data_IF_280521141060
#
_entry.id   IF_280521141060
#
_cell.length_a   1.000
_cell.length_b   1.000
_cell.length_c   1.000
_cell.angle_alpha   90.00
_cell.angle_beta   90.00
_cell.angle_gamma   90.00
#
_symmetry.space_group_name_H-M   'P 1'
#
loop_
_entity.id
_entity.type
_entity.pdbx_description
1 polymer ?
#
# COMPACT_ATOMS: atom_id res chain seq x y z
N UNK A 1 -3.63 9.65 1.61
CA UNK A 1 -2.32 8.89 2.26
C UNK A 1 -2.52 7.81 2.74
N UNK A 2 -1.54 6.69 2.15
CA UNK A 2 -1.55 5.34 2.31
C UNK A 2 -1.20 4.57 3.48
N UNK A 3 -1.15 3.95 4.18
CA UNK A 3 0.09 3.48 5.61
C UNK A 3 -0.31 2.24 5.43
N UNK A 4 1.56 1.27 4.93
CA UNK A 4 1.28 -0.39 4.37
C UNK A 4 2.93 -0.79 5.68
N UNK A 5 2.49 -1.25 6.74
CA UNK A 5 3.83 -2.00 7.08
C UNK A 5 4.14 -3.35 6.40
N UNK A 6 5.05 -3.39 5.64
CA UNK A 6 6.05 -4.33 5.05
C UNK A 6 5.53 -6.25 4.90
N UNK A 7 5.53 -5.75 6.24
CA UNK A 7 5.06 -7.38 7.13
C UNK A 7 3.30 -7.50 6.19
N UNK A 8 2.90 -6.73 6.00
CA UNK A 8 1.16 -6.69 5.55
C UNK A 8 1.16 -7.73 4.20
N UNK A 9 2.11 -7.58 3.28
CA UNK A 9 1.44 -8.04 1.96
C UNK A 9 2.25 -9.97 2.19
N UNK A 10 1.69 -10.41 3.07
CA UNK A 10 1.72 -12.00 2.47
C UNK A 10 1.47 -12.24 0.95
N UNK A 11 1.91 -12.28 0.10
CA UNK A 11 1.96 -12.05 -1.60
C UNK A 11 0.52 -12.58 -1.54
N UNK A 12 -0.29 -11.59 -1.96
CA UNK A 12 -1.56 -12.09 -3.30
C UNK A 12 -1.19 -13.36 -4.43
N UNK A 13 -1.10 -14.20 -4.66
CA UNK A 13 -0.82 -15.04 -5.51
C UNK A 13 -0.27 -13.63 -6.25
N UNK A 14 0.78 -13.96 -7.23
CA UNK A 14 1.58 -13.06 -8.59
C UNK A 14 0.31 -13.20 -9.66
N UNK A 15 -0.55 -14.28 -9.90
CA UNK A 15 -1.43 -14.27 -10.86
C UNK A 15 -2.63 -13.29 -11.12
N UNK A 16 -3.36 -13.00 -9.86
CA UNK A 16 -4.55 -12.17 -9.42
C UNK A 16 -4.31 -10.65 -9.65
N UNK A 17 -3.52 -9.95 -9.22
CA UNK A 17 -3.20 -8.31 -8.84
C UNK A 17 -1.62 -8.10 -8.78
N UNK A 18 -0.71 -8.77 -9.61
CA UNK A 18 0.81 -8.21 -9.76
C UNK A 18 1.19 -6.57 -10.47
N UNK A 19 0.29 -6.76 -11.37
CA UNK A 19 0.40 -5.21 -12.08
C UNK A 19 0.32 -4.39 -11.47
N UNK A 20 -0.47 -4.01 -10.68
CA UNK A 20 -1.21 -2.91 -10.13
C UNK A 20 -0.14 -2.25 -8.64
N UNK A 21 0.43 -3.64 -8.26
CA UNK A 21 2.01 -3.37 -7.07
C UNK A 21 2.75 -2.94 -7.22
N UNK A 22 3.35 -3.18 -8.49
CA UNK A 22 4.54 -3.57 -9.02
C UNK A 22 5.66 -2.28 -8.77
N UNK A 23 5.08 -1.27 -8.57
CA UNK A 23 5.78 0.42 -7.71
C UNK A 23 6.71 0.02 -6.39
N UNK A 24 5.33 -0.73 -5.23
CA UNK A 24 5.58 -0.96 -3.68
C UNK A 24 6.42 -2.75 -3.41
N UNK A 25 5.94 -3.47 -4.66
CA UNK A 25 6.11 -4.48 -4.34
C UNK A 25 7.49 -5.37 -3.74
N UNK A 26 8.86 -4.38 -4.38
CA UNK A 26 10.09 -4.81 -3.81
C UNK A 26 10.16 -4.03 -2.20
N UNK A 27 9.49 -3.10 -1.73
CA UNK A 27 9.19 -2.35 -0.24
C UNK A 27 8.57 -3.62 0.11
N UNK A 28 7.17 -3.93 -0.07
CA UNK A 28 6.85 -4.58 0.49
C UNK A 28 7.40 -6.06 1.16
N UNK A 29 8.45 -6.51 0.42
CA UNK A 29 9.28 -7.62 0.66
C UNK A 29 10.80 -7.11 1.26
N UNK A 30 10.40 -5.93 1.53
CA UNK A 30 12.17 -5.46 2.46
C UNK A 30 11.53 -5.46 4.10
N UNK A 31 12.12 -6.31 4.92
CA UNK A 31 12.00 -6.80 6.45
C UNK A 31 12.74 -5.53 7.14
N UNK A 32 13.42 -5.15 6.72
CA UNK A 32 13.78 -3.92 7.23
C UNK A 32 13.26 -2.51 7.30
N UNK A 33 12.02 -2.44 6.53
CA UNK A 33 11.28 -1.01 6.35
C UNK A 33 10.37 -1.72 7.46
N UNK A 34 9.81 -0.74 8.43
CA UNK A 34 8.22 -0.77 9.44
C UNK A 34 7.25 -0.60 8.45
N UNK A 35 7.30 0.70 7.41
CA UNK A 35 6.31 1.21 7.25
C UNK A 35 6.53 1.80 6.21
N UNK A 36 5.39 1.53 5.48
CA UNK A 36 5.36 2.46 3.31
C UNK A 36 4.59 3.14 3.79
N UNK A 37 4.36 4.81 3.36
CA UNK A 37 3.41 6.05 2.96
C UNK A 37 3.42 6.43 1.95
N UNK A 38 2.32 6.12 1.31
CA UNK A 38 2.03 6.39 -0.25
C UNK A 38 1.31 7.81 -0.06
N UNK A 39 1.89 9.10 -0.18
CA UNK A 39 0.96 10.81 -0.49
C UNK A 39 0.20 10.78 -1.81
N UNK A 40 1.07 10.36 -2.71
CA UNK A 40 0.54 10.54 -4.27
C UNK A 40 1.57 9.50 -5.17
N UNK A 41 1.21 9.34 -6.67
CA UNK A 41 1.88 8.39 -7.55
C UNK A 41 3.51 8.55 -7.28
N UNK A 42 3.88 9.87 -7.41
CA UNK A 42 5.38 10.57 -6.93
C UNK A 42 5.62 10.36 -5.59
N UNK A 43 4.95 10.17 -4.77
CA UNK A 43 4.93 10.79 -3.45
C UNK A 43 5.27 9.41 -2.32
N UNK A 44 5.82 8.22 -2.74
CA UNK A 44 6.38 7.08 -2.05
C UNK A 44 7.35 7.25 -0.59
N UNK A 45 7.07 7.26 0.52
CA UNK A 45 8.04 7.30 1.63
C UNK A 45 8.21 5.66 2.45
N UNK A 46 8.99 6.01 2.88
CA UNK A 46 9.82 4.69 3.63
C UNK A 46 10.15 4.60 5.00
N UNK A 47 9.22 4.17 6.05
CA UNK A 47 10.11 3.91 7.54
C UNK A 47 11.42 3.12 7.75
N UNK A 48 12.36 3.39 7.74
CA UNK A 48 13.50 2.50 8.36
C UNK A 48 14.17 3.05 9.73
N UNK A 49 14.34 1.93 10.51
CA UNK A 49 14.68 2.25 11.98
C UNK A 49 14.74 3.68 12.78
N UNK A 50 12.81 4.09 12.56
CA UNK A 50 13.04 5.22 12.60
C UNK A 50 13.40 6.49 12.11
N UNK A 51 13.15 6.45 10.74
CA UNK A 51 13.80 7.63 9.76
C UNK A 51 13.01 7.10 8.66
N UNK A 52 12.22 8.38 8.44
CA UNK A 52 11.73 8.55 6.81
C UNK A 52 12.42 8.80 5.86
N UNK A 53 12.11 8.09 4.77
CA UNK A 53 12.65 8.55 3.55
C UNK A 53 12.14 7.96 2.40
N UNK A 54 12.33 9.55 1.41
CA UNK A 54 11.51 9.74 0.31
C UNK A 54 12.17 8.49 -0.86
N UNK A 55 11.16 7.69 -1.32
CA UNK A 55 12.16 6.33 -2.45
C UNK A 55 11.69 7.11 -4.08
N UNK A 56 12.78 6.55 -4.43
CA UNK A 56 12.93 6.52 -5.96
C UNK A 56 11.20 5.77 -6.72
N UNK A 57 10.72 5.32 -6.19
CA UNK A 57 9.47 4.08 -6.77
C UNK A 57 8.36 5.45 -6.65
N UNK A 58 7.17 5.44 -7.77
CA UNK A 58 6.24 6.01 -8.38
C UNK A 58 5.69 4.91 -9.13
N UNK A 59 4.42 5.25 -8.78
CA UNK A 59 2.92 4.83 -9.98
C UNK A 59 3.15 5.43 -10.89
N UNK A 60 2.31 5.30 -12.20
CA UNK A 60 2.64 5.78 -13.61
C UNK A 60 1.74 6.90 -13.48
N UNK A 61 0.66 6.94 -12.65
CA UNK A 61 -0.48 7.81 -12.43
C UNK A 61 -1.12 7.70 -11.22
N UNK A 62 -2.15 8.50 -11.15
CA UNK A 62 -3.79 8.10 -10.19
C UNK A 62 -3.99 6.84 -10.02
N UNK A 63 -3.99 6.34 -11.80
CA UNK A 63 -5.44 5.38 -11.71
C UNK A 63 -4.68 3.94 -11.18
N UNK A 64 -3.24 4.03 -11.72
CA UNK A 64 -2.16 3.15 -11.11
C UNK A 64 -2.52 2.69 -9.90
N UNK A 65 -2.27 4.02 -8.80
CA UNK A 65 -2.62 3.66 -7.23
C UNK A 65 -3.51 3.35 -6.46
N UNK A 66 -4.64 3.91 -7.47
CA UNK A 66 -5.95 3.89 -7.33
C UNK A 66 -6.12 2.01 -7.10
N UNK A 67 -5.35 1.81 -8.57
CA UNK A 67 -5.96 0.28 -8.72
C UNK A 67 -4.69 -0.70 -7.46
N UNK A 68 -3.79 0.05 -7.02
CA UNK A 68 -2.86 -0.83 -6.45
C UNK A 68 -4.16 -0.75 -4.46
N UNK A 69 -3.98 0.12 -4.29
CA UNK A 69 -5.36 0.48 -3.52
C UNK A 69 -6.59 -1.04 -3.23
N UNK A 70 -7.47 -0.76 -4.40
CA UNK A 70 -7.99 -1.50 -4.78
C UNK A 70 -7.73 -3.34 -4.71
N UNK A 71 -6.15 -3.61 -4.78
CA UNK A 71 -5.97 -4.25 -4.83
C UNK A 71 -5.67 -4.85 -3.55
N UNK A 72 -4.53 -3.93 -2.83
CA UNK A 72 -4.30 -4.17 -1.43
C UNK A 72 -5.80 -4.17 -0.41
N UNK A 73 -6.99 -3.81 -1.01
CA UNK A 73 -8.49 -3.81 -0.22
C UNK A 73 -8.61 -5.25 -0.40
N UNK A 74 -8.98 -5.76 -1.84
CA UNK A 74 -9.15 -6.93 -2.23
C UNK A 74 -8.64 -7.99 -1.20
N UNK A 75 -6.94 -7.87 -1.12
CA UNK A 75 -6.38 -9.07 0.01
C UNK A 75 -6.64 -8.65 1.63
N UNK A 76 -7.15 -7.50 2.03
CA UNK A 76 -7.75 -7.16 3.18
C UNK A 76 -8.86 -8.47 3.49
N UNK A 77 -9.91 -8.57 2.10
CA UNK A 77 -11.12 -8.70 2.03
C UNK A 77 -12.27 -7.63 2.73
N UNK A 78 -11.91 -6.69 2.06
CA UNK A 78 -13.36 -5.21 2.50
C UNK A 78 -12.89 -5.10 0.82
N UNK A 79 -14.00 -4.17 0.26
CA UNK A 79 -13.96 -3.77 -0.93
C UNK A 79 -14.20 -1.81 -0.23
N UNK A 80 -13.93 -1.27 -1.52
CA UNK A 80 -13.43 -0.08 -1.46
C UNK A 80 -15.25 0.82 -1.77
N UNK A 81 -15.29 0.96 -0.25
CA UNK A 81 -16.95 1.79 -0.56
C UNK A 81 -16.04 3.34 0.06
N UNK A 82 -16.44 4.28 -1.14
CA UNK A 82 -16.73 5.87 -0.76
C UNK A 82 -16.89 6.41 -0.09
N UNK A 83 -17.72 5.49 0.56
CA UNK A 83 -18.38 6.72 1.58
C UNK A 83 -17.63 7.48 3.12
N UNK A 84 -16.56 6.61 3.26
CA UNK A 84 -15.94 6.97 4.40
C UNK A 84 -14.44 7.43 3.31
N UNK A 85 -14.12 8.43 3.75
CA UNK A 85 -12.58 9.15 3.51
C UNK A 85 -11.23 8.68 3.79
N UNK A 86 -12.01 7.92 5.18
CA UNK A 86 -10.72 6.94 6.22
C UNK A 86 -11.27 5.07 6.16
N UNK A 87 -10.61 4.66 6.05
CA UNK A 87 -10.43 3.23 6.04
C UNK A 87 -9.11 2.54 6.82
N UNK A 88 -9.61 1.83 7.44
CA UNK A 88 -8.71 0.81 8.47
C UNK A 88 -9.17 -0.44 8.25
N UNK A 89 -7.81 -1.33 7.65
CA UNK A 89 -8.38 -2.74 7.27
C UNK A 89 -6.73 -3.33 8.29
N UNK A 90 -7.15 -4.94 8.23
CA UNK A 90 -6.31 -5.64 8.79
C UNK A 90 -5.84 -6.81 7.33
N UNK A 91 -4.53 -6.98 7.81
CA UNK A 91 -4.36 -7.74 6.51
C UNK A 91 -4.44 -9.38 7.17
N UNK A 92 -4.60 -10.12 6.19
CA UNK A 92 -4.04 -11.57 6.94
C UNK A 92 -3.00 -11.77 7.70
N UNK A 93 -1.68 -11.23 7.14
CA UNK A 93 -0.33 -11.26 8.01
C UNK A 93 -0.38 -11.05 9.08
N UNK A 94 -1.76 -9.99 9.66
CA UNK A 94 -1.93 -9.13 11.14
C UNK A 94 -1.70 -7.55 11.14
N UNK A 95 -0.71 -7.47 10.07
CA UNK A 95 -0.39 -6.18 9.97
C UNK A 95 -1.74 -5.49 9.36
N UNK A 96 -1.79 -4.03 9.72
CA UNK A 96 -2.31 -3.11 9.42
C UNK A 96 -2.52 -2.18 8.52
N UNK A 97 -3.53 -2.00 7.51
CA UNK A 97 -3.59 -0.79 6.14
C UNK A 97 -4.22 0.43 6.71
N UNK A 98 -4.23 1.67 6.30
CA UNK A 98 -4.92 2.84 7.00
C UNK A 98 -4.49 3.57 5.58
N UNK A 99 -6.08 4.17 4.72
CA UNK A 99 -5.94 4.77 3.48
C UNK A 99 -6.80 5.68 3.73
N UNK A 100 -6.16 7.31 3.25
CA UNK A 100 -7.24 7.98 3.49
C UNK A 100 -7.19 8.66 2.28
N UNK A 101 -8.18 8.75 1.54
CA UNK A 101 -9.14 9.66 0.56
C UNK A 101 -9.44 10.58 0.51
N UNK A 102 -9.19 11.76 -0.70
CA UNK A 102 -10.21 13.02 -0.45
C UNK A 102 -11.47 12.77 -0.93
N UNK A 103 -12.46 13.65 -0.28
CA UNK A 103 -13.46 13.52 -0.60
C UNK A 103 -13.80 13.90 -2.06
#
# INVERSE_FOLDING_TARGET
MILVPPTAVHVADPDSSGAALQPIAPLLRDATLTEIMINGPDAIFVEREGRILLTDRRFEDENHLLSAVGALMTSAGRRLDFVDPVLEARLPDGSRLTIVLPP
#
